data_IF_920554544112
#
_entry.id   IF_920554544112
#
_cell.length_a   1.000
_cell.length_b   1.000
_cell.length_c   1.000
_cell.angle_alpha   90.00
_cell.angle_beta   90.00
_cell.angle_gamma   90.00
#
_symmetry.space_group_name_H-M   'P 1'
#
loop_
_entity.id
_entity.type
_entity.pdbx_description
1 polymer ?
#
# COMPACT_ATOMS: atom_id res chain seq x y z
N UNK A 1 -2.19 22.06 1.17
CA UNK A 1 -3.19 21.90 1.97
C UNK A 1 -4.15 22.89 2.66
N UNK A 2 -5.42 22.08 2.48
CA UNK A 2 -7.07 22.71 2.13
C UNK A 2 -7.64 22.29 3.64
N UNK A 3 -8.47 22.89 4.04
CA UNK A 3 -9.39 22.25 5.27
C UNK A 3 -9.64 20.89 5.24
N UNK A 4 -9.49 20.51 6.67
CA UNK A 4 -9.68 18.87 6.73
C UNK A 4 -8.54 18.13 6.29
N UNK A 5 -7.44 18.57 5.85
CA UNK A 5 -5.95 18.13 5.18
C UNK A 5 -6.16 17.20 3.92
N UNK A 6 -6.81 17.80 2.91
CA UNK A 6 -7.01 17.82 1.90
C UNK A 6 -5.62 18.43 0.91
N UNK A 7 -5.43 17.63 0.24
CA UNK A 7 -3.43 18.20 -0.50
C UNK A 7 -4.25 17.57 -2.19
N UNK A 8 -3.18 18.98 -2.69
CA UNK A 8 -2.92 18.88 -4.26
C UNK A 8 -1.76 18.65 -4.34
N UNK A 9 -0.89 18.04 -5.41
CA UNK A 9 0.77 18.53 -5.88
C UNK A 9 1.24 18.67 -6.97
N UNK A 10 1.65 19.57 -6.92
CA UNK A 10 2.33 19.74 -8.51
C UNK A 10 3.51 18.53 -8.32
N UNK A 11 4.03 17.98 -9.31
CA UNK A 11 4.93 16.92 -8.85
C UNK A 11 6.35 17.22 -10.10
N UNK A 12 7.00 17.31 -10.22
CA UNK A 12 8.32 16.87 -11.12
C UNK A 12 9.48 15.83 -10.69
N UNK A 13 9.64 15.06 -11.23
CA UNK A 13 9.94 13.83 -11.11
C UNK A 13 11.55 13.89 -10.89
N UNK A 14 12.40 14.53 -11.53
CA UNK A 14 13.49 15.34 -11.19
C UNK A 14 14.41 13.75 -11.99
N UNK A 15 15.40 13.41 -11.13
CA UNK A 15 16.22 12.17 -11.16
C UNK A 15 15.20 11.13 -11.18
N UNK A 16 14.27 10.66 -10.67
CA UNK A 16 13.27 9.69 -10.67
C UNK A 16 12.75 9.30 -12.31
N UNK A 17 12.34 10.14 -13.31
CA UNK A 17 12.42 10.37 -14.11
C UNK A 17 13.48 9.81 -15.08
N UNK A 18 14.74 9.97 -14.46
CA UNK A 18 15.73 8.79 -15.74
C UNK A 18 16.31 7.11 -15.21
N UNK A 19 15.07 6.61 -14.18
CA UNK A 19 15.17 5.36 -13.43
C UNK A 19 14.88 4.48 -15.00
N UNK A 20 15.94 3.76 -14.91
CA UNK A 20 16.00 2.70 -15.83
C UNK A 20 15.84 1.04 -15.02
N UNK A 21 15.52 0.30 -16.38
CA UNK A 21 15.25 -1.42 -16.00
C UNK A 21 17.00 -1.85 -15.48
N UNK A 22 17.66 -1.05 -16.06
CA UNK A 22 18.98 -1.46 -15.69
C UNK A 22 19.56 -1.48 -14.47
N UNK A 23 18.84 -0.11 -13.98
CA UNK A 23 19.35 0.28 -12.73
C UNK A 23 19.05 -0.46 -11.69
N UNK A 24 18.14 -1.25 -11.97
CA UNK A 24 17.71 -2.73 -10.99
C UNK A 24 18.29 -3.20 -10.73
N UNK A 25 18.91 -4.10 -11.87
CA UNK A 25 19.94 -4.90 -12.03
C UNK A 25 21.42 -4.90 -11.16
N UNK A 26 21.40 -3.98 -10.91
CA UNK A 26 22.42 -3.32 -9.77
C UNK A 26 22.31 -3.28 -8.47
N UNK A 27 21.49 -2.66 -8.34
CA UNK A 27 20.75 -1.64 -7.03
C UNK A 27 20.11 -2.51 -6.30
N UNK A 28 18.89 -3.65 -6.50
CA UNK A 28 18.48 -4.54 -5.92
C UNK A 28 19.11 -5.79 -5.10
N UNK A 29 18.98 -5.05 -3.83
CA UNK A 29 19.19 -6.40 -2.53
C UNK A 29 18.87 -7.80 -3.35
N UNK A 30 19.78 -8.75 -2.58
CA UNK A 30 19.40 -10.51 -3.29
C UNK A 30 19.11 -11.00 -1.68
N UNK A 31 18.44 -10.46 -0.65
CA UNK A 31 17.66 -10.68 0.10
C UNK A 31 16.55 -9.86 0.55
N UNK A 32 15.67 -10.18 0.26
CA UNK A 32 14.58 -9.24 0.26
C UNK A 32 13.46 -10.04 0.57
N UNK A 33 12.23 -10.05 1.24
CA UNK A 33 11.43 -10.85 1.43
C UNK A 33 10.26 -10.01 0.68
N UNK A 34 9.92 -8.53 0.17
CA UNK A 34 8.67 -7.84 -0.19
C UNK A 34 9.49 -6.71 -0.83
N UNK A 35 8.75 -6.38 -2.05
CA UNK A 35 9.62 -5.13 -2.91
C UNK A 35 7.79 -4.51 -3.40
N UNK A 36 8.10 -3.48 -2.69
CA UNK A 36 6.97 -2.54 -3.02
C UNK A 36 7.04 -1.53 -4.15
N UNK A 37 6.37 -1.14 -5.20
CA UNK A 37 6.28 -0.15 -5.74
C UNK A 37 4.88 0.15 -5.80
N UNK A 38 5.56 1.72 -6.11
CA UNK A 38 4.71 2.90 -6.07
C UNK A 38 3.90 3.03 -7.64
N UNK A 39 2.59 2.97 -7.72
CA UNK A 39 1.82 3.02 -8.54
C UNK A 39 2.34 4.11 -9.62
N UNK A 40 2.58 5.56 -9.45
CA UNK A 40 3.48 6.61 -9.89
C UNK A 40 4.52 6.47 -10.61
N UNK A 41 5.29 5.04 -11.20
CA UNK A 41 6.15 5.31 -11.82
C UNK A 41 5.33 3.56 -12.83
N UNK A 42 4.71 3.68 -12.70
CA UNK A 42 3.97 2.60 -13.60
C UNK A 42 3.93 3.28 -15.03
N UNK A 43 4.01 4.72 -15.03
CA UNK A 43 4.23 4.86 -16.85
C UNK A 43 5.92 4.80 -17.44
N UNK A 44 6.34 4.15 -16.54
CA UNK A 44 8.02 3.40 -16.80
C UNK A 44 7.64 1.89 -17.09
N UNK A 45 6.41 1.35 -17.76
CA UNK A 45 6.65 -0.60 -18.29
C UNK A 45 7.62 -1.13 -17.79
N UNK A 46 8.66 -0.98 -18.60
CA UNK A 46 10.05 -1.60 -18.85
C UNK A 46 10.49 -1.86 -17.46
N UNK A 47 10.54 -0.32 -16.73
CA UNK A 47 11.18 -0.65 -15.04
C UNK A 47 10.39 -1.25 -14.28
N UNK A 48 9.06 -1.42 -14.11
CA UNK A 48 7.77 -2.01 -13.17
C UNK A 48 8.14 -3.56 -13.57
N UNK A 49 8.25 -4.32 -15.03
CA UNK A 49 7.92 -5.38 -15.27
C UNK A 49 9.64 -6.08 -14.88
N UNK A 50 10.17 -5.04 -15.09
CA UNK A 50 12.00 -6.25 -14.71
C UNK A 50 11.78 -5.85 -12.88
N UNK A 51 11.27 -4.97 -12.73
CA UNK A 51 11.28 -4.83 -10.83
C UNK A 51 10.64 -6.11 -10.14
N UNK A 52 9.10 -6.41 -11.05
CA UNK A 52 8.41 -7.80 -10.66
C UNK A 52 9.05 -9.06 -11.00
N UNK A 53 10.01 -9.01 -12.24
CA UNK A 53 10.19 -10.09 -12.53
C UNK A 53 11.84 -10.54 -12.00
N UNK A 54 12.35 -9.52 -10.94
CA UNK A 54 13.68 -9.53 -10.30
C UNK A 54 13.47 -9.90 -8.86
N UNK A 55 12.17 -9.74 -8.51
CA UNK A 55 11.68 -9.84 -7.09
C UNK A 55 11.40 -11.28 -7.27
N UNK A 56 10.10 -11.83 -8.47
CA UNK A 56 10.15 -13.36 -8.30
C UNK A 56 11.10 -14.61 -8.38
N UNK A 57 12.43 -13.72 -9.38
CA UNK A 57 13.59 -14.49 -9.54
C UNK A 57 14.11 -14.45 -7.76
N UNK A 58 14.44 -13.78 -6.80
CA UNK A 58 14.78 -13.44 -5.72
C UNK A 58 13.72 -13.98 -4.73
N UNK A 59 12.34 -14.63 -5.14
CA UNK A 59 12.06 -15.31 -4.26
C UNK A 59 10.98 -14.14 -3.21
N UNK A 60 10.56 -12.92 -3.57
CA UNK A 60 10.41 -11.49 -2.79
C UNK A 60 8.72 -11.73 -3.12
N UNK A 61 8.15 -11.16 -2.63
CA UNK A 61 7.12 -11.01 -2.68
C UNK A 61 6.66 -9.45 -3.26
N UNK A 62 5.80 -9.26 -4.28
CA UNK A 62 5.45 -8.00 -5.02
C UNK A 62 4.66 -7.43 -4.70
N UNK A 63 4.61 -6.03 -4.13
CA UNK A 63 3.40 -5.18 -3.61
C UNK A 63 3.39 -3.98 -4.36
N UNK A 64 2.24 -3.44 -4.42
CA UNK A 64 1.95 -2.51 -5.74
C UNK A 64 0.67 -1.73 -4.88
N UNK A 65 0.91 -0.56 -4.77
CA UNK A 65 0.27 0.53 -4.30
C UNK A 65 -0.53 1.31 -5.69
N UNK A 66 -1.49 1.38 -5.79
CA UNK A 66 -2.30 1.53 -7.45
C UNK A 66 -1.94 3.63 -7.61
N UNK A 67 -1.47 3.91 -6.16
CA UNK A 67 -0.67 5.35 -6.19
C UNK A 67 -2.23 6.64 -6.65
N UNK A 68 -2.64 6.59 -7.68
CA UNK A 68 -4.19 7.92 -8.11
C UNK A 68 -5.18 7.05 -8.89
N UNK A 69 -5.93 7.51 -9.24
CA UNK A 69 -7.41 7.26 -10.10
C UNK A 69 -6.82 7.69 -11.34
N UNK A 70 -6.39 8.91 -11.41
CA UNK A 70 -6.15 9.07 -12.76
C UNK A 70 -5.34 8.27 -13.36
N UNK A 71 -4.35 8.21 -12.64
CA UNK A 71 -3.12 6.69 -13.45
C UNK A 71 -3.52 5.38 -13.80
N UNK A 72 -4.70 5.05 -12.57
CA UNK A 72 -5.41 3.85 -13.53
C UNK A 72 -5.74 3.52 -14.51
N UNK A 73 -6.51 4.64 -14.19
CA UNK A 73 -7.30 5.15 -15.59
C UNK A 73 -6.63 5.01 -17.27
N UNK A 74 -5.52 5.96 -16.95
CA UNK A 74 -4.84 5.94 -17.92
C UNK A 74 -4.02 4.81 -18.57
N UNK A 75 -3.23 4.24 -17.50
CA UNK A 75 -2.67 3.16 -17.52
C UNK A 75 -3.35 1.79 -17.22
N UNK A 76 -4.45 1.52 -17.41
CA UNK A 76 -5.94 0.16 -17.33
C UNK A 76 -5.32 -0.34 -17.71
N UNK A 77 -4.89 -0.70 -18.63
CA UNK A 77 -4.66 -2.11 -19.79
C UNK A 77 -2.79 -2.36 -19.16
N UNK A 78 -2.52 -1.67 -18.84
CA UNK A 78 -1.17 -2.14 -18.37
C UNK A 78 -1.09 -3.06 -17.14
N UNK A 79 -1.91 -2.38 -16.23
CA UNK A 79 -2.65 -2.61 -14.48
C UNK A 79 -2.93 -4.53 -14.97
N UNK A 80 -4.11 -4.22 -15.77
CA UNK A 80 -4.28 -5.83 -16.21
C UNK A 80 -4.02 -6.76 -16.50
N UNK A 81 -2.16 -6.34 -16.88
CA UNK A 81 -1.48 -7.21 -17.37
C UNK A 81 -0.60 -7.28 -16.13
N UNK A 82 -0.22 -6.49 -15.66
CA UNK A 82 0.98 -6.40 -14.23
C UNK A 82 -0.08 -7.20 -12.68
N UNK A 83 -1.33 -6.98 -12.40
CA UNK A 83 -1.85 -7.80 -10.95
C UNK A 83 -1.76 -9.24 -11.35
N UNK A 84 -1.55 -9.92 -12.40
CA UNK A 84 -1.60 -11.36 -12.10
C UNK A 84 -0.33 -12.02 -11.76
N UNK A 85 1.05 -10.84 -11.56
CA UNK A 85 2.32 -10.86 -11.24
C UNK A 85 2.43 -10.09 -9.96
N UNK A 86 1.43 -10.22 -9.34
CA UNK A 86 1.61 -9.00 -7.87
C UNK A 86 1.26 -9.86 -7.02
N UNK A 87 1.73 -9.90 -5.89
CA UNK A 87 1.26 -10.53 -4.79
C UNK A 87 0.09 -10.61 -3.61
N UNK A 88 0.85 -8.54 -3.41
CA UNK A 88 -0.25 -7.71 -2.66
C UNK A 88 -0.84 -6.52 -3.52
N UNK A 89 -1.98 -6.19 -3.21
CA UNK A 89 -2.36 -4.88 -4.10
C UNK A 89 -3.05 -4.17 -3.16
N UNK A 90 -2.56 -2.39 -2.71
CA UNK A 90 -2.96 -1.45 -1.74
C UNK A 90 -3.85 -0.49 -2.95
N UNK A 91 -4.81 -0.55 -2.45
CA UNK A 91 -6.10 0.69 -3.14
C UNK A 91 -6.43 1.61 -2.44
N UNK A 92 -6.86 2.57 -2.33
CA UNK A 92 -8.10 3.76 -1.97
C UNK A 92 -9.51 2.94 -2.77
N UNK A 93 -10.52 3.92 -2.20
CA UNK A 93 -11.59 3.54 -3.05
C UNK A 93 -11.72 4.34 -4.41
N UNK A 94 -11.39 5.48 -4.74
CA UNK A 94 -10.67 6.06 -5.86
C UNK A 94 -10.22 5.22 -6.61
N UNK A 95 -8.99 4.95 -6.62
CA UNK A 95 -8.25 3.78 -7.37
C UNK A 95 -8.91 1.97 -7.75
N UNK A 96 -9.53 1.83 -6.36
CA UNK A 96 -10.39 0.34 -6.49
C UNK A 96 -11.44 0.47 -7.30
N UNK A 97 -12.19 1.86 -7.24
CA UNK A 97 -13.26 2.43 -8.72
C UNK A 97 -12.59 2.25 -9.45
N UNK A 98 -11.42 2.99 -10.17
CA UNK A 98 -11.24 3.01 -11.21
C UNK A 98 -10.70 1.78 -12.55
N UNK A 99 -9.69 0.95 -11.14
CA UNK A 99 -9.55 -0.51 -12.07
C UNK A 99 -10.58 -1.07 -11.77
N UNK A 100 -12.02 -1.38 -11.10
CA UNK A 100 -13.05 -2.24 -11.17
C UNK A 100 -14.47 -1.99 -11.46
N UNK A 101 -14.77 -0.59 -11.06
CA UNK A 101 -15.99 -0.08 -11.07
C UNK A 101 -16.69 0.08 -9.89
N UNK A 102 -16.41 -1.02 -9.25
CA UNK A 102 -16.43 -1.00 -7.44
C UNK A 102 -15.59 -0.21 -6.21
N UNK A 103 -16.47 -0.17 -4.99
CA UNK A 103 -16.04 0.21 -3.68
C UNK A 103 -15.71 -0.51 -2.81
N UNK A 104 -15.12 -0.55 -1.90
CA UNK A 104 -14.80 -1.36 -0.45
C UNK A 104 -14.84 -2.99 -1.26
N UNK A 105 -16.13 -3.70 -0.36
CA UNK A 105 -15.63 -5.00 -0.34
C UNK A 105 -15.55 -5.73 -2.00
N UNK A 106 -16.65 -5.34 -2.51
CA UNK A 106 -16.70 -5.90 -3.91
C UNK A 106 -15.93 -5.91 -4.84
N UNK A 107 -14.90 -4.00 -4.77
CA UNK A 107 -13.84 -3.91 -5.25
C UNK A 107 -12.44 -5.24 -4.41
N UNK A 108 -12.55 -4.87 -3.54
CA UNK A 108 -11.22 -5.92 -3.31
C UNK A 108 -11.78 -7.71 -3.54
N UNK A 109 -12.87 -7.96 -3.72
CA UNK A 109 -12.70 -9.04 -4.09
C UNK A 109 -12.72 -9.30 -5.51
N UNK A 110 -12.98 -7.94 -6.46
CA UNK A 110 -12.60 -8.63 -7.75
C UNK A 110 -11.15 -8.30 -8.28
N UNK A 111 -10.46 -7.05 -7.21
CA UNK A 111 -8.71 -7.37 -7.38
C UNK A 111 -8.13 -8.66 -6.84
N UNK A 112 -8.87 -9.57 -5.87
CA UNK A 112 -8.24 -10.78 -5.26
C UNK A 112 -8.71 -11.81 -6.63
N UNK A 113 -9.38 -11.71 -7.14
CA UNK A 113 -9.40 -12.46 -8.57
C UNK A 113 -8.36 -12.73 -9.51
N UNK A 114 -7.19 -11.29 -8.81
CA UNK A 114 -6.17 -11.25 -9.96
C UNK A 114 -4.88 -11.38 -9.23
N UNK A 115 -4.72 -11.10 -8.05
CA UNK A 115 -3.64 -10.67 -6.92
C UNK A 115 -3.78 -12.04 -5.44
N UNK A 116 -2.74 -12.18 -5.09
CA UNK A 116 -3.00 -13.19 -3.72
C UNK A 116 -3.61 -12.63 -3.07
N UNK A 117 -3.61 -10.97 -2.65
CA UNK A 117 -4.11 -10.24 -1.24
C UNK A 117 -4.18 -8.98 -2.09
N UNK A 118 -5.70 -8.15 -1.52
CA UNK A 118 -6.22 -6.98 -2.41
C UNK A 118 -6.91 -6.11 -0.90
N UNK A 119 -6.27 -5.08 -0.89
CA UNK A 119 -6.50 -4.23 0.20
C UNK A 119 -7.25 -3.14 -0.66
N UNK A 120 -8.24 -2.67 -0.15
CA UNK A 120 -9.03 -1.59 -0.34
C UNK A 120 -9.52 -0.31 1.15
N UNK A 121 -8.59 0.77 1.27
CA UNK A 121 -8.67 1.49 2.26
C UNK A 121 -9.64 2.49 2.11
N UNK A 122 -10.83 2.73 3.15
CA UNK A 122 -12.06 3.16 3.00
C UNK A 122 -11.87 4.18 3.53
N UNK A 123 -10.17 5.34 3.95
CA UNK A 123 -11.06 6.52 4.57
C UNK A 123 -11.15 5.88 6.38
N UNK A 124 -11.63 6.92 6.45
CA UNK A 124 -12.64 6.84 7.87
C UNK A 124 -13.49 5.71 8.40
N UNK A 125 -14.12 4.59 7.23
CA UNK A 125 -14.70 3.78 7.66
C UNK A 125 -13.70 2.31 8.05
N UNK A 126 -12.28 2.99 7.07
CA UNK A 126 -11.02 1.94 7.57
C UNK A 126 -11.06 0.87 6.68
N UNK A 127 -10.56 -0.57 6.80
CA UNK A 127 -10.31 -1.56 5.52
C UNK A 127 -10.66 -2.57 5.07
N UNK A 128 -11.04 -2.87 3.80
CA UNK A 128 -10.83 -4.40 3.47
C UNK A 128 -9.81 -5.19 3.24
N UNK A 129 -9.50 -6.42 3.29
CA UNK A 129 -8.59 -7.42 2.66
C UNK A 129 -9.20 -8.65 2.36
N UNK A 130 -8.95 -9.04 1.20
CA UNK A 130 -9.62 -10.19 0.56
C UNK A 130 -8.46 -11.36 -0.01
N UNK A 131 -8.02 -12.34 0.54
CA UNK A 131 -7.50 -13.13 0.12
C UNK A 131 -8.42 -14.73 -0.12
N UNK A 132 -8.03 -14.95 -1.16
CA UNK A 132 -9.03 -16.39 -1.69
C UNK A 132 -10.17 -15.80 -1.55
N UNK A 133 -11.51 -17.32 -0.41
CA UNK A 133 -12.52 -17.12 0.36
C UNK A 133 -12.72 -15.90 1.35
N UNK A 134 -11.68 -15.71 2.22
CA UNK A 134 -11.24 -14.69 3.16
C UNK A 134 -11.32 -13.63 2.97
N UNK A 135 -12.73 -12.82 3.66
CA UNK A 135 -12.79 -11.49 3.22
C UNK A 135 -12.71 -10.37 4.35
N UNK A 136 -11.83 -9.82 5.08
CA UNK A 136 -11.98 -8.96 6.49
C UNK A 136 -12.17 -7.85 5.94
N UNK A 137 -12.50 -6.80 7.25
CA UNK A 137 -12.46 -5.49 7.63
C UNK A 137 -11.95 -5.05 9.31
N UNK A 138 -11.53 -4.26 8.87
CA UNK A 138 -10.69 -3.32 10.06
C UNK A 138 -11.18 -2.07 9.98
N UNK A 139 -12.00 -1.76 11.14
CA UNK A 139 -12.37 0.06 11.49
C UNK A 139 -11.21 0.92 11.38
N UNK A 140 -11.55 2.50 10.90
CA UNK A 140 -10.08 2.95 10.97
C UNK A 140 -9.14 3.25 12.71
N UNK A 141 -8.22 3.54 12.87
CA UNK A 141 -8.10 3.72 14.38
C UNK A 141 -8.36 5.54 14.42
N UNK A 142 -9.68 5.26 15.61
CA UNK A 142 -10.69 6.86 16.00
C UNK A 142 -9.20 8.01 16.09
N UNK A 143 -8.88 8.78 16.00
CA UNK A 143 -7.84 10.02 15.98
C UNK A 143 -8.50 11.32 16.95
N UNK A 144 -7.92 12.07 17.29
CA UNK A 144 -7.97 13.61 17.96
C UNK A 144 -8.58 14.23 16.84
N UNK A 145 -7.41 14.81 15.76
CA UNK A 145 -7.78 15.62 14.62
C UNK A 145 -6.99 14.79 13.68
N UNK A 146 -7.66 15.51 12.41
CA UNK A 146 -6.72 15.14 11.13
C UNK A 146 -6.20 16.55 10.75
N UNK A 147 -4.79 16.19 10.28
CA UNK A 147 -3.94 17.57 10.22
C UNK A 147 -3.53 17.43 8.75
N UNK A 148 -3.17 16.43 8.57
CA UNK A 148 -2.41 16.16 7.24
C UNK A 148 -2.61 14.82 6.77
N UNK A 149 -3.09 14.38 5.65
CA UNK A 149 -3.16 13.00 4.89
C UNK A 149 -2.23 12.60 4.11
N UNK A 150 -0.92 13.15 3.96
CA UNK A 150 0.24 12.99 3.49
C UNK A 150 0.33 11.29 4.31
N UNK A 151 1.28 10.48 2.92
CA UNK A 151 1.76 9.16 3.81
C UNK A 151 0.85 8.32 4.28
N UNK A 152 -0.71 8.87 4.47
CA UNK A 152 -1.57 7.85 5.52
C UNK A 152 -1.03 6.33 4.80
N UNK A 153 -1.66 6.14 3.19
CA UNK A 153 -1.62 5.17 2.32
C UNK A 153 0.22 4.18 2.68
N UNK A 154 0.85 5.29 2.66
CA UNK A 154 2.35 4.41 2.85
C UNK A 154 2.28 3.75 4.35
N UNK A 155 2.26 4.72 4.74
CA UNK A 155 1.87 4.31 6.51
C UNK A 155 1.40 3.27 7.33
N UNK A 156 0.43 3.01 6.08
CA UNK A 156 -0.73 1.93 5.87
C UNK A 156 -0.37 0.54 5.05
N UNK A 157 0.08 0.67 4.32
CA UNK A 157 1.05 -0.42 3.49
C UNK A 157 2.41 -0.71 4.71
N UNK A 158 2.96 -0.01 4.86
CA UNK A 158 3.71 -0.16 5.93
C UNK A 158 3.72 -0.79 7.20
N UNK A 159 2.94 -0.46 7.94
CA UNK A 159 2.30 -1.73 9.19
C UNK A 159 1.67 -2.99 8.68
N UNK A 160 0.58 -2.44 7.66
CA UNK A 160 0.34 -3.92 6.57
C UNK A 160 1.76 -5.23 7.09
N UNK A 161 2.71 -4.26 5.99
CA UNK A 161 3.75 -5.50 5.85
C UNK A 161 4.19 -5.87 6.74
N UNK A 162 4.72 -4.86 7.48
CA UNK A 162 5.41 -5.30 9.03
C UNK A 162 4.62 -6.34 9.43
N UNK A 163 3.37 -6.56 9.53
CA UNK A 163 2.56 -7.54 10.54
C UNK A 163 2.54 -9.05 9.79
N UNK A 164 2.56 -8.67 8.21
CA UNK A 164 2.21 -9.38 7.60
C UNK A 164 3.73 -10.15 7.12
N UNK A 165 4.69 -9.84 7.27
CA UNK A 165 6.63 -10.21 7.88
C UNK A 165 6.30 -11.32 8.74
N UNK A 166 5.57 -10.78 10.33
CA UNK A 166 5.41 -11.58 11.26
C UNK A 166 4.55 -12.67 11.04
N UNK A 167 3.90 -12.89 10.15
CA UNK A 167 3.00 -14.18 10.16
C UNK A 167 1.81 -13.40 10.95
N UNK A 168 1.13 -12.81 10.92
CA UNK A 168 -0.01 -12.00 11.48
C UNK A 168 -1.29 -12.29 10.67
N UNK A 169 -2.16 -12.51 10.80
CA UNK A 169 -4.07 -12.44 10.11
C UNK A 169 -3.78 -11.38 9.60
N UNK A 170 -4.49 -11.35 8.24
CA UNK A 170 -5.28 -10.56 7.84
C UNK A 170 -5.96 -9.57 8.54
N UNK A 171 -6.94 -9.70 9.64
CA UNK A 171 -7.11 -8.66 10.32
C UNK A 171 -5.78 -8.00 11.08
N UNK A 172 -5.37 -8.83 11.77
CA UNK A 172 -4.04 -7.85 12.63
C UNK A 172 -2.95 -6.99 11.22
N UNK A 173 -2.74 -7.99 10.47
CA UNK A 173 -2.12 -6.63 9.12
C UNK A 173 -3.21 -5.28 9.21
N UNK A 174 -4.58 -5.33 8.69
CA UNK A 174 -5.33 -4.04 8.71
C UNK A 174 -5.21 -3.25 9.92
N UNK A 175 -5.21 -4.02 11.08
CA UNK A 175 -5.05 -3.01 12.14
C UNK A 175 -4.30 -2.44 12.43
N UNK A 176 -3.15 -3.07 12.09
CA UNK A 176 -1.63 -2.60 12.47
C UNK A 176 -1.31 -1.80 11.16
N UNK A 177 -1.72 -1.60 10.20
CA UNK A 177 -1.82 -0.45 8.98
C UNK A 177 -2.66 0.64 9.38
N UNK A 178 -3.66 0.54 9.91
CA UNK A 178 -4.51 1.50 10.47
C UNK A 178 -4.03 2.15 11.29
N UNK A 179 -3.42 1.76 12.80
CA UNK A 179 -2.71 2.46 13.68
C UNK A 179 -1.26 3.08 12.67
N UNK A 180 -0.61 3.03 12.04
CA UNK A 180 0.54 3.64 11.34
C UNK A 180 -0.03 4.51 10.50
N UNK A 181 -1.23 4.51 10.20
CA UNK A 181 -2.05 5.81 9.18
C UNK A 181 -2.68 6.66 10.04
N UNK A 182 -3.01 6.21 10.87
CA UNK A 182 -4.07 6.92 12.17
C UNK A 182 -2.99 8.06 12.75
N UNK A 183 -1.79 7.47 13.21
CA UNK A 183 -0.76 8.35 13.82
C UNK A 183 -0.10 9.74 12.94
N UNK A 184 -0.02 9.11 11.42
CA UNK A 184 0.31 9.96 10.81
C UNK A 184 -0.23 11.15 10.17
N UNK A 185 -1.28 10.91 10.08
CA UNK A 185 -2.53 11.80 9.52
C UNK A 185 -2.60 13.08 11.35
N UNK A 186 -2.18 12.60 12.16
CA UNK A 186 -2.03 13.88 13.29
C UNK A 186 -0.82 14.62 13.17
N UNK A 187 0.03 14.49 12.15
CA UNK A 187 0.87 15.58 12.29
C UNK A 187 1.21 16.33 10.79
N UNK A 188 1.91 17.34 10.45
CA UNK A 188 1.80 17.68 9.15
C UNK A 188 3.29 16.84 8.40
N UNK A 189 2.98 16.85 7.43
CA UNK A 189 4.14 15.66 7.05
C UNK A 189 4.10 14.45 7.17
N UNK A 190 5.44 13.79 7.17
CA UNK A 190 5.85 12.52 7.38
C UNK A 190 6.60 11.77 8.41
N UNK A 191 6.76 13.21 9.17
CA UNK A 191 7.62 12.47 10.70
C UNK A 191 7.39 12.37 11.88
N UNK A 192 6.82 10.94 12.22
CA UNK A 192 6.42 10.88 13.81
C UNK A 192 7.77 10.76 14.60
N UNK A 193 7.11 10.98 15.59
CA UNK A 193 8.14 11.29 17.14
C UNK A 193 8.53 10.05 17.20
N UNK A 194 9.78 9.78 17.64
CA UNK A 194 10.34 8.45 18.49
C UNK A 194 9.56 8.16 19.67
N UNK A 195 8.73 8.76 20.37
CA UNK A 195 8.20 7.90 21.30
C UNK A 195 7.04 7.13 20.62
N UNK A 196 6.30 7.93 19.38
CA UNK A 196 5.59 7.62 18.62
C UNK A 196 5.69 6.16 18.11
N UNK A 197 6.90 5.90 17.32
CA UNK A 197 7.76 4.65 16.91
C UNK A 197 7.68 3.43 18.18
N UNK A 198 8.02 4.19 19.13
CA UNK A 198 8.29 3.27 20.44
C UNK A 198 6.74 2.83 21.29
N UNK A 199 5.95 3.50 21.08
CA UNK A 199 4.38 3.34 21.11
C UNK A 199 4.26 2.40 20.13
N UNK A 200 4.26 2.64 18.73
CA UNK A 200 3.75 1.48 17.79
C UNK A 200 4.39 -0.08 18.00
N UNK A 201 5.63 0.05 18.06
CA UNK A 201 6.34 -1.38 17.81
C UNK A 201 5.93 -1.92 19.36
N UNK A 202 5.81 -1.31 20.61
CA UNK A 202 5.58 -2.19 21.76
C UNK A 202 4.23 -2.89 21.56
N UNK A 203 2.65 -2.01 21.24
CA UNK A 203 1.61 -2.49 20.69
C UNK A 203 1.68 -3.43 19.69
N UNK A 204 2.41 -3.68 18.52
CA UNK A 204 2.71 -4.16 18.08
C UNK A 204 3.31 -5.63 18.07
N UNK A 205 4.31 -6.07 19.30
CA UNK A 205 4.75 -6.68 20.07
C UNK A 205 3.50 -7.12 20.90
N UNK A 206 2.83 -6.58 21.62
CA UNK A 206 2.16 -7.04 22.59
C UNK A 206 1.01 -8.21 21.66
N UNK A 207 0.43 -7.46 20.50
CA UNK A 207 -0.46 -8.52 19.60
C UNK A 207 -0.01 -9.66 19.13
N UNK A 208 1.34 -9.80 19.02
CA UNK A 208 2.06 -10.91 18.89
C UNK A 208 2.16 -11.79 19.63
N UNK A 209 2.08 -11.36 20.61
CA UNK A 209 2.14 -12.32 22.21
C UNK A 209 0.57 -13.26 22.77
N UNK A 210 -0.38 -12.76 22.25
CA UNK A 210 -1.25 -13.28 22.18
C UNK A 210 -2.54 -14.42 21.12
N UNK A 211 -1.48 -14.54 20.27
CA UNK A 211 -1.40 -15.79 19.47
C UNK A 211 -0.51 -17.24 19.70
#
# INVERSE_FOLDING_TARGET
ISDGGLRTFATYLGAAALLEAKHLDAAMPQDVDYVFIEGYLVQNHELIERAVELSHQRGAKVCLDLASWNIVESEHAFFERLLPNIDIVFANEDEAHAMTGRIGEEAARLLAQTCQIAIVKCGPRGAVAVEGDQCVSAPATPVAQVLDTTGAGDFFAGGFLHRHALGGSLKDCLCEGAACAGEVIQVIGTQLPDTTWQRLRAESAARCSTH
#
